data_IF_643301701860
#
_entry.id   IF_643301701860
#
_cell.length_a   1.000
_cell.length_b   1.000
_cell.length_c   1.000
_cell.angle_alpha   90.00
_cell.angle_beta   90.00
_cell.angle_gamma   90.00
#
_symmetry.space_group_name_H-M   'P 1'
#
loop_
_entity.id
_entity.type
_entity.pdbx_description
1 polymer ?
#
# COMPACT_ATOMS: atom_id res chain seq x y z
N UNK A 1 8.56 10.89 26.47
CA UNK A 1 8.01 12.74 26.63
C UNK A 1 6.74 13.20 26.06
N UNK A 2 6.49 12.28 24.63
CA UNK A 2 4.79 12.89 24.42
C UNK A 2 3.59 12.10 25.42
N UNK A 3 4.04 10.74 25.59
CA UNK A 3 3.41 10.19 25.96
C UNK A 3 2.87 10.62 27.59
N UNK A 4 3.91 10.90 28.04
CA UNK A 4 4.34 11.12 29.31
C UNK A 4 3.10 12.67 29.64
N UNK A 5 3.32 13.44 28.81
CA UNK A 5 2.62 14.79 28.80
C UNK A 5 1.29 14.79 28.17
N UNK A 6 0.74 13.09 27.94
CA UNK A 6 -0.57 13.13 27.10
C UNK A 6 -0.67 13.61 25.40
N UNK A 7 0.32 13.90 24.81
CA UNK A 7 0.44 14.21 23.59
C UNK A 7 0.35 12.12 22.93
N UNK A 8 -0.81 11.88 22.89
CA UNK A 8 -0.98 10.25 22.39
C UNK A 8 -1.37 10.80 20.63
N UNK A 9 -1.36 11.69 20.33
CA UNK A 9 -1.51 11.33 18.65
C UNK A 9 -0.09 12.08 17.82
N UNK A 10 0.20 12.76 18.66
CA UNK A 10 2.12 12.50 18.02
C UNK A 10 3.04 11.62 18.28
N UNK A 11 2.30 10.81 19.49
CA UNK A 11 3.08 9.46 19.89
C UNK A 11 2.52 8.41 18.65
N UNK A 12 1.59 8.07 18.20
CA UNK A 12 0.72 7.41 17.21
C UNK A 12 1.22 7.91 15.98
N UNK A 13 1.31 8.92 15.45
CA UNK A 13 1.82 9.23 14.22
C UNK A 13 3.58 8.98 14.23
N UNK A 14 4.69 9.31 15.02
CA UNK A 14 5.66 8.19 15.24
C UNK A 14 5.40 6.75 15.14
N UNK A 15 5.12 6.37 15.46
CA UNK A 15 4.42 4.75 15.73
C UNK A 15 3.95 4.54 14.50
N UNK A 16 3.26 5.16 13.70
CA UNK A 16 3.05 5.37 12.45
C UNK A 16 4.30 5.41 11.40
N UNK A 17 4.46 6.29 11.19
CA UNK A 17 6.07 6.72 10.98
C UNK A 17 7.33 5.67 10.84
N UNK A 18 7.16 5.04 12.02
CA UNK A 18 8.46 3.69 12.42
C UNK A 18 7.73 2.59 11.86
N UNK A 19 6.56 2.86 11.60
CA UNK A 19 5.98 1.08 11.05
C UNK A 19 6.44 0.72 9.20
N UNK A 20 5.96 2.48 9.07
CA UNK A 20 6.50 2.66 7.20
C UNK A 20 7.33 2.32 6.87
N UNK A 21 8.45 2.91 8.03
CA UNK A 21 10.04 2.55 7.61
C UNK A 21 10.48 1.28 7.64
N UNK A 22 9.97 0.66 8.41
CA UNK A 22 10.23 -0.88 8.87
C UNK A 22 9.73 -1.75 7.41
N UNK A 23 8.99 -1.60 6.99
CA UNK A 23 8.74 -1.93 5.75
C UNK A 23 9.42 -1.78 4.81
N UNK A 24 9.72 -0.56 4.36
CA UNK A 24 10.45 -0.25 3.07
C UNK A 24 12.79 -0.66 3.73
N UNK A 25 12.59 -0.53 4.47
CA UNK A 25 14.11 -1.32 5.17
C UNK A 25 14.68 -2.55 4.85
N UNK A 26 13.31 -3.96 4.59
CA UNK A 26 13.75 -4.84 4.10
C UNK A 26 14.09 -5.68 5.29
N UNK A 27 13.24 -5.83 6.30
CA UNK A 27 13.16 -6.56 7.46
C UNK A 27 12.22 -7.89 6.64
N UNK A 28 12.54 -8.65 7.43
CA UNK A 28 11.45 -10.08 7.21
C UNK A 28 10.27 -9.55 7.46
N UNK A 29 9.58 -10.03 6.84
CA UNK A 29 8.01 -10.29 6.62
C UNK A 29 6.98 -10.52 8.17
N UNK A 30 7.89 -12.14 8.49
CA UNK A 30 7.28 -12.25 9.67
C UNK A 30 7.51 -11.10 10.89
N UNK A 31 8.64 -10.74 11.30
CA UNK A 31 9.02 -9.89 12.55
C UNK A 31 8.04 -8.43 12.09
N UNK A 32 8.13 -8.12 10.84
CA UNK A 32 7.36 -6.67 11.14
C UNK A 32 6.05 -7.19 10.96
N UNK A 33 4.92 -8.21 10.11
CA UNK A 33 3.83 -8.50 10.81
C UNK A 33 3.60 -8.44 12.65
N UNK A 34 4.93 -9.09 13.72
CA UNK A 34 4.81 -8.77 15.09
C UNK A 34 4.87 -7.68 15.61
N UNK A 35 5.45 -6.97 15.11
CA UNK A 35 5.46 -5.48 15.54
C UNK A 35 3.94 -4.44 15.16
N UNK A 36 3.61 -4.94 14.24
CA UNK A 36 2.20 -4.24 13.27
C UNK A 36 1.17 -4.64 14.43
N UNK A 37 1.24 -6.05 14.54
CA UNK A 37 -0.11 -6.51 15.73
C UNK A 37 0.17 -5.72 16.38
N UNK A 38 1.30 -5.32 17.32
CA UNK A 38 1.67 -4.91 18.59
C UNK A 38 0.71 -3.84 18.71
N UNK A 39 1.47 -2.76 17.35
CA UNK A 39 1.10 -1.35 17.16
C UNK A 39 -0.45 -1.46 17.08
N UNK A 40 -0.48 -2.47 16.58
CA UNK A 40 -2.91 -2.16 16.07
C UNK A 40 -3.28 -2.59 17.77
N UNK A 41 -2.99 -3.48 18.26
CA UNK A 41 -2.87 -3.36 20.02
C UNK A 41 -3.03 -1.97 20.81
N UNK A 42 -1.82 -1.32 20.74
CA UNK A 42 -1.92 -0.32 21.71
C UNK A 42 -2.77 1.09 20.52
N UNK A 43 -2.80 0.65 19.50
CA UNK A 43 -3.76 2.25 18.86
C UNK A 43 -5.28 1.78 19.27
N UNK A 44 -5.62 0.76 19.23
CA UNK A 44 -7.14 0.38 19.73
C UNK A 44 -7.09 0.43 21.25
N UNK A 45 -6.14 0.70 22.24
CA UNK A 45 -6.10 1.22 23.36
C UNK A 45 -6.58 2.61 23.47
N UNK A 46 -5.37 3.59 22.77
CA UNK A 46 -5.87 4.56 22.90
C UNK A 46 -6.65 5.72 21.96
N UNK A 47 -7.66 4.58 20.87
CA UNK A 47 -8.37 5.40 20.47
C UNK A 47 -8.23 6.33 19.20
N UNK A 48 -6.81 5.59 18.70
CA UNK A 48 -7.06 6.34 17.60
C UNK A 48 -7.59 5.50 15.91
N UNK A 49 -8.58 5.92 15.45
CA UNK A 49 -9.35 5.21 14.90
C UNK A 49 -8.65 5.06 13.35
N UNK A 50 -8.69 6.53 13.06
CA UNK A 50 -7.54 6.71 11.60
C UNK A 50 -6.10 6.52 11.80
N UNK A 51 -5.59 6.49 12.73
CA UNK A 51 -3.81 5.76 12.41
C UNK A 51 -4.28 4.47 12.33
N UNK A 52 -5.16 3.78 12.86
CA UNK A 52 -4.82 2.45 13.19
C UNK A 52 -5.51 2.33 11.98
N UNK A 53 -6.08 2.15 10.94
CA UNK A 53 -6.55 2.53 9.66
C UNK A 53 -5.12 1.76 8.84
N UNK A 54 -4.28 2.97 8.85
CA UNK A 54 -2.86 2.73 8.33
C UNK A 54 -1.96 1.75 8.41
N UNK A 55 -2.21 1.46 9.66
CA UNK A 55 -1.24 0.22 10.19
C UNK A 55 -1.95 -0.89 9.77
N UNK A 56 -3.56 -1.03 10.17
CA UNK A 56 -3.83 -2.38 9.60
C UNK A 56 -3.96 -2.46 7.69
N UNK A 57 -3.86 -1.42 7.31
CA UNK A 57 -3.82 -1.29 5.74
C UNK A 57 -1.97 -2.29 5.18
N UNK A 58 -0.89 -1.70 6.12
CA UNK A 58 0.39 -1.87 5.90
C UNK A 58 0.53 -3.32 6.60
N UNK A 59 -0.11 -4.29 7.44
CA UNK A 59 -0.71 -5.64 8.04
C UNK A 59 -0.99 -6.66 7.02
N UNK A 60 -2.27 -5.58 6.62
CA UNK A 60 -2.77 -6.51 5.61
C UNK A 60 -1.43 -6.96 4.64
N UNK A 61 -1.19 -5.66 3.71
CA UNK A 61 0.31 -6.31 2.71
C UNK A 61 0.87 -7.24 2.98
N UNK A 62 1.57 -6.89 4.27
CA UNK A 62 2.22 -8.32 4.58
C UNK A 62 2.03 -9.47 4.91
N UNK A 63 0.65 -9.10 5.16
CA UNK A 63 0.08 -10.59 5.16
C UNK A 63 0.05 -11.07 3.80
N UNK A 64 -0.62 -10.39 3.28
CA UNK A 64 -0.58 -10.45 1.36
C UNK A 64 0.49 -11.43 1.01
N UNK A 65 1.48 -10.48 1.08
CA UNK A 65 3.13 -10.54 0.92
C UNK A 65 3.71 -11.89 1.26
N UNK A 66 3.11 -12.43 2.61
CA UNK A 66 3.61 -13.69 3.02
C UNK A 66 2.60 -14.96 2.84
N UNK A 67 1.36 -14.98 1.73
CA UNK A 67 0.59 -15.82 1.00
C UNK A 67 -0.12 -15.89 2.50
N UNK A 68 -0.68 -15.11 3.33
CA UNK A 68 -1.27 -15.40 4.55
C UNK A 68 -2.71 -14.72 3.92
N UNK A 69 -4.07 -15.08 4.36
CA UNK A 69 -5.13 -14.41 4.74
C UNK A 69 -5.52 -13.74 3.58
N UNK A 70 -5.16 -14.24 2.07
CA UNK A 70 -5.01 -13.23 0.90
C UNK A 70 -6.58 -12.30 1.01
N UNK A 71 -7.50 -13.08 0.34
CA UNK A 71 -9.00 -13.19 0.28
C UNK A 71 -9.54 -12.48 1.22
N UNK A 72 -9.20 -12.35 2.76
CA UNK A 72 -9.62 -11.83 3.76
C UNK A 72 -8.99 -10.01 3.48
N UNK A 73 -7.72 -10.38 3.10
CA UNK A 73 -7.09 -8.80 2.64
C UNK A 73 -7.72 -8.22 1.67
N UNK A 74 -8.32 -8.87 0.61
CA UNK A 74 -8.74 -7.82 -0.34
C UNK A 74 -10.15 -7.46 0.46
N UNK A 75 -10.99 -7.95 1.02
CA UNK A 75 -11.98 -7.54 1.49
C UNK A 75 -12.33 -6.85 2.86
N UNK A 76 -10.92 -6.36 3.48
CA UNK A 76 -10.43 -5.42 3.95
C UNK A 76 -9.88 -4.06 3.54
N UNK A 77 -9.16 -4.28 2.44
CA UNK A 77 -8.94 -3.17 1.39
C UNK A 77 -10.20 -2.42 0.57
N UNK A 78 -11.31 -3.36 0.56
CA UNK A 78 -12.21 -2.35 -0.33
C UNK A 78 -13.19 -1.83 0.87
N UNK A 79 -13.33 -2.61 1.97
CA UNK A 79 -14.17 -1.75 3.26
C UNK A 79 -13.70 -0.43 3.65
N UNK A 80 -12.07 -0.43 3.40
CA UNK A 80 -11.10 0.39 3.64
C UNK A 80 -11.42 1.68 2.44
N UNK A 81 -11.41 1.44 1.27
CA UNK A 81 -11.84 2.04 0.37
C UNK A 81 -13.14 2.90 0.22
N UNK A 82 -14.25 1.90 0.59
CA UNK A 82 -15.50 2.29 0.96
C UNK A 82 -15.75 3.42 1.94
N UNK A 83 -14.81 3.28 3.13
CA UNK A 83 -14.75 3.80 4.12
C UNK A 83 -14.05 5.44 3.93
N UNK A 84 -12.91 5.55 2.90
CA UNK A 84 -12.09 6.50 2.31
C UNK A 84 -13.27 7.34 1.62
N UNK A 85 -14.26 6.85 0.34
CA UNK A 85 -14.94 7.06 -0.41
C UNK A 85 -16.16 7.90 0.37
N UNK A 86 -16.71 7.10 1.40
CA UNK A 86 -17.79 8.05 2.65
C UNK A 86 -17.06 9.01 3.05
N UNK A 87 -15.91 8.99 3.70
CA UNK A 87 -15.46 10.36 4.09
C UNK A 87 -14.83 11.39 3.30
N UNK A 88 -14.62 11.25 2.14
CA UNK A 88 -14.18 12.08 1.32
C UNK A 88 -12.02 12.21 1.45
N UNK A 89 -11.86 10.81 2.05
CA UNK A 89 -10.47 10.57 2.13
C UNK A 89 -9.19 9.55 1.14
N UNK A 90 -8.88 11.08 0.44
CA UNK A 90 -8.15 10.74 -0.57
C UNK A 90 -6.71 10.21 0.42
N UNK A 91 -6.54 10.84 0.88
CA UNK A 91 -5.23 9.65 1.81
C UNK A 91 -5.47 8.36 2.23
N UNK A 92 -6.40 8.07 2.73
CA UNK A 92 -6.45 7.12 3.11
C UNK A 92 -6.58 5.61 1.90
N UNK A 93 -7.41 6.31 0.51
CA UNK A 93 -7.64 5.72 -0.48
C UNK A 93 -6.13 5.52 -1.42
N UNK A 94 -5.76 6.59 -1.30
CA UNK A 94 -4.09 6.47 -1.79
C UNK A 94 -3.15 5.67 -1.57
N UNK A 95 -3.33 5.64 0.16
CA UNK A 95 -2.14 4.05 1.00
C UNK A 95 -2.61 2.85 0.68
N UNK A 96 -3.88 2.97 0.32
CA UNK A 96 -4.43 1.56 0.12
C UNK A 96 -4.11 0.78 -1.40
N UNK A 97 -4.42 2.36 -2.09
CA UNK A 97 -3.78 1.85 -3.79
C UNK A 97 -2.41 1.78 -4.00
N UNK A 98 -1.53 2.31 -3.24
CA UNK A 98 -0.42 2.07 -2.98
C UNK A 98 0.30 0.30 -2.46
N UNK A 99 -0.70 0.46 -1.77
CA UNK A 99 -0.23 -1.16 -1.36
C UNK A 99 -0.88 -1.87 -1.80
N UNK A 100 -2.09 -2.12 -2.38
CA UNK A 100 -1.97 -2.72 -3.63
C UNK A 100 -1.73 -2.88 -4.67
N UNK A 101 -1.13 -1.63 -4.98
CA UNK A 101 -0.13 -1.74 -5.91
C UNK A 101 1.79 -2.59 -6.17
N UNK A 102 2.04 -2.61 -4.72
CA UNK A 102 2.80 -3.18 -4.32
C UNK A 102 3.10 -4.65 -4.63
N UNK A 103 1.82 -5.32 -4.00
CA UNK A 103 1.13 -6.36 -3.98
C UNK A 103 1.40 -6.58 -5.46
N UNK A 104 0.38 -6.06 -6.28
CA UNK A 104 0.40 -6.68 -7.63
C UNK A 104 1.88 -6.37 -8.39
N UNK A 105 2.76 -5.95 -8.38
CA UNK A 105 3.96 -5.46 -8.24
C UNK A 105 4.46 -7.05 -8.37
N UNK A 106 4.77 -7.18 -6.88
CA UNK A 106 5.85 -8.24 -6.19
C UNK A 106 5.00 -9.58 -6.60
N UNK A 107 4.04 -10.05 -7.37
CA UNK A 107 3.56 -11.34 -7.53
C UNK A 107 3.07 -11.45 -9.06
N UNK A 108 3.87 -10.08 -10.00
CA UNK A 108 3.75 -9.98 -11.08
C UNK A 108 2.41 -9.72 -11.82
N UNK A 109 1.20 -9.32 -11.23
CA UNK A 109 0.04 -9.03 -11.72
C UNK A 109 0.23 -8.21 -12.37
N UNK A 110 0.30 -7.49 -13.81
CA UNK A 110 0.35 -6.57 -14.18
C UNK A 110 -0.72 -6.02 -15.09
N UNK A 111 -1.20 -7.18 -14.88
CA UNK A 111 -2.83 -6.47 -15.74
C UNK A 111 -3.81 -5.75 -14.77
N UNK A 112 -3.74 -6.02 -13.49
CA UNK A 112 -4.29 -5.56 -12.51
C UNK A 112 -3.42 -4.20 -11.56
N UNK A 113 -2.28 -4.32 -11.83
CA UNK A 113 -1.30 -3.15 -11.58
C UNK A 113 -1.71 -2.11 -12.77
N UNK A 114 -1.51 -2.00 -13.92
CA UNK A 114 -1.69 -1.18 -15.20
C UNK A 114 -3.39 -0.79 -14.93
N UNK A 115 -4.61 -1.43 -14.18
CA UNK A 115 -5.55 -1.11 -14.30
C UNK A 115 -5.81 -0.34 -12.98
N UNK A 116 -5.39 -0.44 -12.20
CA UNK A 116 -5.50 -0.23 -10.50
C UNK A 116 -4.00 1.56 -10.89
N UNK A 117 -3.34 1.58 -11.84
CA UNK A 117 -2.51 3.33 -11.68
C UNK A 117 -3.45 3.79 -12.51
N UNK A 118 -4.21 3.19 -13.79
CA UNK A 118 -4.97 3.99 -14.24
C UNK A 118 -5.87 4.55 -13.85
N UNK A 119 -6.53 3.91 -13.10
CA UNK A 119 -7.92 4.43 -12.13
C UNK A 119 -7.51 5.44 -10.45
N UNK A 120 -6.55 5.39 -10.52
CA UNK A 120 -6.11 5.76 -8.98
C UNK A 120 -5.62 7.38 -9.38
N UNK A 121 -5.09 7.56 -10.51
CA UNK A 121 -5.11 8.91 -11.34
C UNK A 121 -3.78 9.08 -10.48
N UNK A 122 -3.39 10.89 -10.28
CA UNK A 122 -2.20 10.90 -9.47
C UNK A 122 -2.32 10.61 -7.85
N UNK A 123 -2.34 9.68 -7.16
CA UNK A 123 -1.64 9.74 -5.95
C UNK A 123 -1.21 10.69 -5.00
N UNK A 124 -0.12 10.59 -5.54
CA UNK A 124 1.42 11.24 -4.56
C UNK A 124 0.41 12.72 -4.12
N UNK A 125 -0.52 13.35 -4.69
CA UNK A 125 -0.90 14.89 -4.48
C UNK A 125 -1.46 14.36 -3.26
N UNK A 126 -1.46 13.41 -2.75
CA UNK A 126 -2.06 12.67 -1.60
C UNK A 126 -1.85 11.59 -0.55
N UNK A 127 -0.20 11.47 -0.73
CA UNK A 127 0.72 10.73 0.04
C UNK A 127 1.14 11.69 1.05
N UNK A 128 1.48 11.28 2.24
CA UNK A 128 1.92 12.46 3.41
C UNK A 128 3.20 11.94 3.77
N UNK A 129 3.78 10.66 3.41
CA UNK A 129 5.23 10.17 3.35
C UNK A 129 6.09 10.36 1.57
N UNK A 130 7.14 11.06 2.68
CA UNK A 130 7.95 10.83 1.13
C UNK A 130 8.54 10.09 0.76
N UNK A 131 8.58 8.62 1.36
CA UNK A 131 9.01 7.20 1.16
C UNK A 131 7.75 6.41 0.32
N UNK A 132 6.72 6.43 1.08
CA UNK A 132 5.60 6.43 -0.08
C UNK A 132 5.15 6.34 -1.24
N UNK A 133 5.69 8.09 -1.59
CA UNK A 133 5.36 8.50 -3.00
C UNK A 133 6.56 7.86 -3.39
N UNK A 134 7.94 8.07 -3.02
CA UNK A 134 8.90 7.93 -3.59
C UNK A 134 8.70 6.27 -4.02
N UNK A 135 8.11 5.35 -3.27
CA UNK A 135 7.94 4.20 -3.92
C UNK A 135 7.11 3.93 -4.73
N UNK A 136 5.70 4.48 -4.43
CA UNK A 136 4.36 4.66 -5.82
C UNK A 136 5.62 5.00 -7.03
N UNK A 137 6.57 5.88 -6.97
CA UNK A 137 6.97 6.63 -8.27
C UNK A 137 7.46 5.48 -9.41
N UNK A 138 8.66 4.21 -8.25
CA UNK A 138 8.75 3.18 -8.76
C UNK A 138 7.99 2.18 -9.20
N UNK A 139 6.95 2.28 -8.61
CA UNK A 139 6.26 0.63 -9.39
C UNK A 139 5.50 1.29 -10.35
N UNK A 140 5.24 2.56 -10.40
CA UNK A 140 3.74 2.84 -11.21
C UNK A 140 4.61 3.30 -13.09
N UNK A 141 5.99 3.48 -12.54
CA UNK A 141 7.04 3.38 -13.76
C UNK A 141 7.16 2.45 -14.29
N UNK A 142 7.47 1.30 -13.28
CA UNK A 142 7.68 -0.02 -13.98
C UNK A 142 6.42 -0.83 -14.41
N UNK A 143 5.41 -0.30 -13.99
CA UNK A 143 4.28 -0.71 -14.11
C UNK A 143 4.13 -0.50 -15.51
N UNK A 144 4.27 1.22 -16.38
CA UNK A 144 4.17 1.25 -17.47
C UNK A 144 4.76 0.60 -18.30
N UNK A 145 6.49 0.78 -18.26
CA UNK A 145 7.17 0.04 -18.41
C UNK A 145 6.89 -1.71 -19.16
N UNK A 146 6.31 -2.49 -18.00
CA UNK A 146 5.54 -3.84 -18.02
C UNK A 146 4.47 -3.86 -19.17
N UNK A 147 3.72 -2.92 -19.23
CA UNK A 147 2.64 -2.48 -20.35
C UNK A 147 3.06 -2.30 -21.32
N UNK A 148 4.06 -1.46 -21.78
CA UNK A 148 4.50 -1.14 -23.18
C UNK A 148 5.45 -2.13 -23.55
N UNK A 149 6.22 -2.76 -22.58
CA UNK A 149 7.15 -4.29 -23.31
C UNK A 149 5.55 -5.37 -23.92
N UNK A 150 5.01 -5.89 -23.11
CA UNK A 150 3.77 -6.05 -23.81
C UNK A 150 3.25 -5.66 -24.83
N UNK A 151 2.78 -4.33 -25.15
CA UNK A 151 2.40 -3.91 -26.32
C UNK A 151 3.23 -3.72 -27.52
N UNK A 152 4.76 -3.57 -27.14
CA UNK A 152 6.13 -4.26 -28.48
C UNK A 152 5.92 -5.54 -28.69
N UNK A 153 5.84 -6.42 -28.21
CA UNK A 153 6.04 -8.03 -28.27
C UNK A 153 4.86 -8.12 -29.16
N UNK A 154 3.81 -7.95 -28.68
CA UNK A 154 2.25 -7.98 -29.57
C UNK A 154 2.64 -7.04 -31.32
N UNK A 155 2.89 -6.15 -31.65
CA UNK A 155 3.85 -5.65 -32.79
C UNK A 155 4.39 -6.63 -33.77
N UNK A 156 5.94 -7.21 -32.66
CA UNK A 156 6.47 -7.82 -33.30
C UNK A 156 5.88 -9.56 -33.87
N UNK A 157 5.15 -9.58 -32.87
CA UNK A 157 3.94 -11.00 -33.48
C UNK A 157 3.37 -11.09 -34.50
N UNK A 158 2.89 -9.58 -35.14
CA UNK A 158 2.03 -9.20 -36.13
C UNK A 158 3.04 -9.12 -37.26
N UNK A 159 3.94 -8.11 -37.20
CA UNK A 159 4.51 -7.96 -38.50
C UNK A 159 5.29 -9.24 -39.00
N UNK A 160 5.60 -10.58 -38.09
CA UNK A 160 5.81 -11.80 -38.46
C UNK A 160 4.68 -12.89 -38.58
N UNK A 161 3.38 -12.07 -38.80
CA UNK A 161 2.64 -13.01 -39.35
C UNK A 161 2.07 -12.48 -41.35
N UNK A 162 2.73 -11.41 -41.36
CA UNK A 162 2.22 -10.47 -42.10
C UNK A 162 3.45 -10.67 -43.15
N UNK A 163 4.73 -11.38 -43.25
CA UNK A 163 5.50 -11.94 -44.26
C UNK A 163 5.62 -13.38 -44.24
#
# INVERSE_FOLDING_TARGET
>A
RGLEIGDTASACWCLNSRSYNLFHVGRALDSIQEELEATIQVMTQLKQDESLLQIINLRTTVKKLRGIDSEAGDKIWDSMLTTAASNDDFSLSSLVNVMKLEVFVFYQEWKDAIDLVRKAGNVRLFLPSFFVSVRYTFLEALTYLKAAESASGWKKRQMKKCA
#
